data_IF_787680381377
#
_entry.id   IF_787680381377
#
_cell.length_a   1.000
_cell.length_b   1.000
_cell.length_c   1.000
_cell.angle_alpha   90.00
_cell.angle_beta   90.00
_cell.angle_gamma   90.00
#
_symmetry.space_group_name_H-M   'P 1'
#
loop_
_entity.id
_entity.type
_entity.pdbx_description
1 polymer ?
#
# COMPACT_ATOMS: atom_id res chain seq x y z
N UNK A 1 -6.93 0.74 16.57
CA UNK A 1 -6.68 1.53 14.68
C UNK A 1 -6.01 2.43 14.92
N UNK A 2 -4.45 2.55 14.76
CA UNK A 2 -3.41 3.53 14.54
C UNK A 2 -3.86 4.35 13.95
N UNK A 3 -4.22 5.75 13.44
CA UNK A 3 -4.70 6.62 12.58
C UNK A 3 -3.36 6.54 11.18
N UNK A 4 -2.17 6.41 11.77
CA UNK A 4 -0.97 6.20 10.79
C UNK A 4 -1.40 5.18 9.98
N UNK A 5 -1.87 4.28 10.10
CA UNK A 5 -2.46 2.70 9.28
C UNK A 5 -3.38 3.34 7.94
N UNK A 6 -4.43 4.08 8.60
CA UNK A 6 -5.58 4.73 7.36
C UNK A 6 -5.13 4.88 6.50
N UNK A 7 -4.14 5.97 6.99
CA UNK A 7 -3.39 7.27 6.61
C UNK A 7 -2.53 6.34 4.93
N UNK A 8 -1.49 5.65 5.60
CA UNK A 8 -1.03 4.62 4.62
C UNK A 8 -1.72 3.73 3.85
N UNK A 9 -2.88 3.30 4.02
CA UNK A 9 -3.77 2.45 3.11
C UNK A 9 -4.55 3.47 2.04
N UNK A 10 -4.60 4.82 2.61
CA UNK A 10 -4.92 5.88 1.67
C UNK A 10 -3.97 6.20 0.36
N UNK A 11 -2.83 6.61 0.75
CA UNK A 11 -1.78 6.81 -0.36
C UNK A 11 -1.58 5.58 -0.93
N UNK A 12 -1.36 3.95 -0.96
CA UNK A 12 -1.29 3.23 -1.36
C UNK A 12 -2.14 3.52 -2.36
N UNK A 13 -3.86 3.55 -2.05
CA UNK A 13 -4.51 3.48 -2.99
C UNK A 13 -4.45 4.41 -4.13
N UNK A 14 -3.92 5.52 -3.96
CA UNK A 14 -3.87 6.56 -4.47
C UNK A 14 -2.50 6.26 -5.75
N UNK A 15 -1.34 5.54 -5.09
CA UNK A 15 -0.27 5.59 -5.79
C UNK A 15 -0.67 4.39 -7.03
N UNK A 16 -1.41 3.68 -6.62
CA UNK A 16 -1.84 2.13 -7.31
C UNK A 16 -2.90 2.74 -8.25
N UNK A 17 -3.43 3.90 -8.58
CA UNK A 17 -4.52 4.51 -9.01
C UNK A 17 -3.77 4.95 -10.57
N UNK A 18 -2.28 5.36 -10.54
CA UNK A 18 -1.77 6.09 -11.44
C UNK A 18 -1.04 4.80 -12.68
N UNK A 19 -1.16 5.23 -13.75
CA UNK A 19 -1.11 4.49 -14.89
C UNK A 19 0.81 3.61 -14.74
N UNK A 20 1.57 3.72 -13.79
CA UNK A 20 2.81 3.01 -13.68
C UNK A 20 2.41 1.96 -12.54
N UNK A 21 2.95 0.85 -12.92
CA UNK A 21 3.21 -0.10 -11.57
C UNK A 21 4.05 0.12 -11.02
N UNK A 22 4.22 -0.01 -9.39
CA UNK A 22 4.97 -0.21 -8.24
C UNK A 22 5.60 -1.92 -8.38
N UNK A 23 6.98 -1.28 -7.54
CA UNK A 23 7.51 -2.73 -7.23
C UNK A 23 7.43 -2.78 -5.55
N UNK A 24 7.34 -3.71 -4.81
CA UNK A 24 7.21 -3.55 -3.34
C UNK A 24 8.11 -2.30 -2.89
N UNK A 25 8.88 -2.57 -2.99
CA UNK A 25 10.37 -2.09 -2.78
C UNK A 25 10.36 -0.38 -2.76
N UNK A 26 9.55 0.11 -4.17
CA UNK A 26 9.38 1.63 -4.74
C UNK A 26 8.18 1.82 -3.55
N UNK A 27 7.58 1.20 -3.18
CA UNK A 27 6.38 1.48 -2.43
C UNK A 27 6.47 1.50 -0.97
N UNK A 28 7.82 0.92 -0.94
CA UNK A 28 8.46 0.62 0.63
C UNK A 28 9.25 2.17 0.73
N UNK A 29 9.92 2.45 0.60
CA UNK A 29 10.41 3.71 0.14
C UNK A 29 9.26 5.27 0.05
N UNK A 30 8.71 4.90 -0.74
CA UNK A 30 7.74 6.38 -1.19
C UNK A 30 6.73 6.24 0.26
N UNK A 31 6.35 5.30 1.26
CA UNK A 31 5.93 5.27 2.45
C UNK A 31 6.44 5.26 3.95
N UNK A 32 7.79 4.92 3.32
CA UNK A 32 8.68 5.20 4.77
C UNK A 32 8.48 3.86 5.47
N UNK A 33 8.24 2.96 5.24
CA UNK A 33 8.12 1.63 5.87
C UNK A 33 8.60 0.30 4.99
N UNK A 34 8.85 -0.74 5.93
CA UNK A 34 9.26 -2.17 5.09
C UNK A 34 8.49 -2.71 4.58
N UNK A 35 9.26 -3.41 3.47
CA UNK A 35 8.90 -4.29 2.69
C UNK A 35 7.71 -4.94 3.29
N UNK A 36 8.08 -5.31 4.23
CA UNK A 36 7.10 -6.64 5.09
C UNK A 36 5.55 -5.74 5.42
N UNK A 37 5.77 -4.17 5.60
CA UNK A 37 4.37 -3.90 5.85
C UNK A 37 3.78 -3.56 4.69
N UNK A 38 4.55 -2.91 3.87
CA UNK A 38 3.83 -3.25 2.48
C UNK A 38 3.35 -4.23 1.92
N UNK A 39 4.09 -5.40 2.07
CA UNK A 39 2.80 -7.00 1.54
C UNK A 39 2.11 -6.86 3.15
N UNK A 40 1.99 -6.51 4.24
CA UNK A 40 0.98 -6.81 5.06
C UNK A 40 -0.46 -5.65 4.59
N UNK A 41 -0.23 -4.41 4.08
CA UNK A 41 -0.91 -3.37 3.50
C UNK A 41 -1.53 -3.89 2.71
N UNK A 42 -0.73 -4.45 1.43
CA UNK A 42 -1.46 -5.03 0.10
C UNK A 42 -2.49 -6.46 0.49
N UNK A 43 -2.04 -7.21 1.36
CA UNK A 43 -3.09 -8.08 1.98
C UNK A 43 -4.63 -7.63 2.50
N UNK A 44 -4.36 -6.38 3.55
CA UNK A 44 -5.38 -6.39 3.50
C UNK A 44 -6.23 -5.58 2.86
N UNK A 45 -6.14 -4.89 1.57
CA UNK A 45 -6.72 -4.57 0.19
C UNK A 45 -7.13 -5.74 -0.35
N UNK A 46 -6.33 -6.87 -0.14
CA UNK A 46 -7.28 -7.96 -0.67
C UNK A 46 -8.21 -8.82 -0.04
N UNK A 47 -7.77 -8.70 1.18
CA UNK A 47 -9.08 -9.32 2.50
C UNK A 47 -10.00 -8.28 2.15
N UNK A 48 -10.27 -7.04 1.86
CA UNK A 48 -11.06 -6.09 1.81
C UNK A 48 -11.69 -6.50 0.06
N UNK A 49 -11.69 -6.78 -0.40
CA UNK A 49 -11.86 -7.44 -1.78
C UNK A 49 -11.52 -6.33 -2.91
N UNK A 50 -10.37 -5.09 -2.61
CA UNK A 50 -10.24 -3.79 -3.44
C UNK A 50 -8.73 -4.56 -4.22
N UNK A 51 -8.63 -4.28 -5.54
CA UNK A 51 -7.74 -4.82 -6.72
C UNK A 51 -6.54 -3.94 -6.61
N UNK A 52 -5.31 -4.30 -6.63
CA UNK A 52 -3.86 -3.35 -6.70
C UNK A 52 -2.84 -3.98 -7.54
N UNK A 53 -3.79 -4.64 -8.95
CA UNK A 53 -2.63 -5.29 -10.09
C UNK A 53 -2.67 -4.24 -11.10
#
# INVERSE_FOLDING_TARGET
>A
MSISRVYRILRIITILQGSRGYTADELASELDVSRRTVFRDLNMLEMARIPYY
#
